data_IF_960106765519
#
_entry.id   IF_960106765519
#
_cell.length_a   1.000
_cell.length_b   1.000
_cell.length_c   1.000
_cell.angle_alpha   90.00
_cell.angle_beta   90.00
_cell.angle_gamma   90.00
#
_symmetry.space_group_name_H-M   'P 1'
#
loop_
_entity.id
_entity.type
_entity.pdbx_description
1 polymer ?
#
# COMPACT_ATOMS: atom_id res chain seq x y z
N UNK A 1 23.12 0.38 50.60
CA UNK A 1 21.94 -0.12 49.87
C UNK A 1 22.42 -0.58 48.77
N UNK A 2 22.33 -1.22 48.44
CA UNK A 2 23.32 -1.86 46.56
C UNK A 2 22.78 -1.54 45.71
N UNK A 3 23.10 -0.90 45.01
CA UNK A 3 22.52 0.05 43.39
C UNK A 3 22.30 -1.57 42.79
N UNK A 4 20.85 -1.52 42.39
CA UNK A 4 20.69 -2.49 41.19
C UNK A 4 20.99 -1.71 39.75
N UNK A 5 21.63 -1.90 38.94
CA UNK A 5 21.66 -1.69 37.57
C UNK A 5 20.66 -2.25 36.67
N UNK A 6 20.03 -1.93 35.42
CA UNK A 6 19.13 -2.56 34.75
C UNK A 6 19.91 -3.80 33.97
N UNK A 7 19.16 -4.40 34.09
CA UNK A 7 19.59 -5.50 33.19
C UNK A 7 19.81 -5.15 31.83
N UNK A 8 20.89 -4.81 31.26
CA UNK A 8 20.95 -4.94 29.19
C UNK A 8 20.69 -5.51 29.22
N UNK A 9 19.72 -5.85 28.00
CA UNK A 9 19.21 -6.42 26.85
C UNK A 9 20.09 -6.68 25.86
N UNK A 10 21.05 -7.65 25.27
CA UNK A 10 21.63 -8.23 24.05
C UNK A 10 21.26 -7.30 22.84
N UNK A 11 22.06 -6.62 22.60
CA UNK A 11 21.67 -5.95 21.21
C UNK A 11 21.86 -6.82 20.73
N UNK A 12 21.26 -7.43 19.74
CA UNK A 12 21.20 -8.34 18.43
C UNK A 12 21.27 -7.51 16.80
N UNK A 13 22.82 -7.28 16.92
CA UNK A 13 23.15 -7.44 15.97
C UNK A 13 22.71 -7.74 14.24
N UNK A 14 21.25 -6.97 13.91
CA UNK A 14 20.77 -7.66 13.24
C UNK A 14 21.79 -7.92 12.02
N UNK A 15 22.43 -9.08 11.31
CA UNK A 15 23.24 -9.27 9.84
C UNK A 15 22.63 -8.27 8.80
N UNK A 16 22.31 -7.35 8.12
CA UNK A 16 22.24 -6.63 7.24
C UNK A 16 22.60 -7.67 6.09
N UNK A 17 21.45 -8.64 6.17
CA UNK A 17 21.43 -9.44 4.58
C UNK A 17 20.83 -8.29 3.45
N UNK A 18 21.36 -8.12 2.49
CA UNK A 18 21.17 -7.26 1.16
C UNK A 18 20.82 -8.75 0.71
N UNK A 19 19.14 -8.35 0.39
CA UNK A 19 18.51 -9.58 -0.46
C UNK A 19 18.21 -8.78 -1.13
N UNK A 20 18.54 -9.11 -3.04
CA UNK A 20 18.11 -8.26 -3.83
C UNK A 20 16.67 -8.54 -4.08
N UNK A 21 16.28 -7.22 -4.32
CA UNK A 21 14.64 -7.30 -5.15
C UNK A 21 13.86 -9.02 -6.06
N UNK A 22 13.66 -9.81 -5.43
CA UNK A 22 13.00 -11.24 -5.54
C UNK A 22 12.69 -11.23 -7.29
N UNK A 23 12.69 -12.23 -7.94
CA UNK A 23 12.58 -12.50 -9.49
C UNK A 23 10.73 -12.19 -9.45
N UNK A 24 10.52 -11.51 -11.01
CA UNK A 24 8.34 -11.92 -11.07
C UNK A 24 8.05 -12.99 -10.47
N UNK A 25 8.39 -14.01 -11.36
CA UNK A 25 7.84 -15.37 -11.13
C UNK A 25 7.84 -16.02 -9.45
N UNK A 26 8.76 -15.58 -9.11
CA UNK A 26 8.90 -15.17 -7.32
C UNK A 26 7.77 -14.55 -6.47
N UNK A 27 8.06 -13.15 -6.73
CA UNK A 27 6.85 -12.22 -6.58
C UNK A 27 5.33 -12.81 -6.80
N UNK A 28 5.39 -12.62 -7.68
CA UNK A 28 3.72 -13.44 -8.41
C UNK A 28 3.29 -14.83 -7.84
N UNK A 29 4.56 -15.83 -7.79
CA UNK A 29 4.26 -16.48 -6.72
C UNK A 29 3.65 -15.96 -5.11
N UNK A 30 4.44 -15.74 -4.72
CA UNK A 30 3.65 -15.14 -3.53
C UNK A 30 2.59 -14.53 -3.30
N UNK A 31 2.38 -13.34 -4.44
CA UNK A 31 1.46 -13.04 -4.53
C UNK A 31 -0.24 -13.15 -4.62
N UNK A 32 0.28 -14.79 -5.37
CA UNK A 32 -0.93 -15.97 -5.82
C UNK A 32 -1.57 -15.93 -4.34
N UNK A 33 -0.62 -17.09 -3.67
CA UNK A 33 -0.73 -17.44 -1.98
C UNK A 33 -1.46 -16.36 -1.27
N UNK A 34 -0.95 -15.15 -1.62
CA UNK A 34 -1.58 -14.07 -0.32
C UNK A 34 -3.40 -13.68 -0.75
N UNK A 35 -3.40 -14.39 -2.46
CA UNK A 35 -4.76 -13.34 -2.84
C UNK A 35 -5.82 -14.79 -3.09
N UNK A 36 -5.36 -16.23 -2.75
CA UNK A 36 -5.83 -17.23 -3.14
C UNK A 36 -5.64 -18.10 -4.37
N UNK A 37 -5.78 -16.78 -5.64
CA UNK A 37 -5.42 -17.37 -6.94
C UNK A 37 -5.07 -16.31 -7.71
N UNK A 38 -4.54 -17.06 -8.69
CA UNK A 38 -4.32 -16.08 -9.89
C UNK A 38 -4.43 -15.22 -10.91
N UNK A 39 -4.75 -14.26 -11.26
CA UNK A 39 -5.23 -12.96 -11.93
C UNK A 39 -4.75 -12.20 -12.46
N UNK A 40 -5.16 -11.33 -13.84
CA UNK A 40 -4.51 -10.62 -14.39
C UNK A 40 -4.19 -9.44 -14.15
N UNK A 41 -4.52 -8.89 -12.55
CA UNK A 41 -4.53 -7.99 -11.71
C UNK A 41 -3.30 -7.75 -10.89
N UNK A 42 -2.89 -9.14 -10.58
CA UNK A 42 -1.98 -9.57 -9.91
C UNK A 42 -0.71 -9.54 -10.72
N UNK A 43 -0.79 -9.92 -11.43
CA UNK A 43 0.29 -9.48 -12.64
C UNK A 43 0.77 -8.23 -13.04
N UNK A 44 -0.16 -7.54 -13.02
CA UNK A 44 0.07 -5.54 -13.04
C UNK A 44 0.45 -5.48 -11.46
N UNK A 45 -0.42 -5.34 -10.92
CA UNK A 45 0.05 -5.04 -9.32
C UNK A 45 1.93 -5.84 -9.46
N UNK A 46 1.90 -6.81 -9.37
CA UNK A 46 3.53 -7.08 -9.02
C UNK A 46 4.46 -6.12 -10.17
N UNK A 47 4.04 -6.18 -11.11
CA UNK A 47 5.01 -5.69 -12.31
C UNK A 47 5.34 -3.82 -11.70
N UNK A 48 3.99 -3.40 -11.36
CA UNK A 48 3.88 -1.97 -11.20
C UNK A 48 4.65 -1.97 -10.24
N UNK A 49 4.67 -2.56 -9.14
CA UNK A 49 4.88 -2.39 -7.84
C UNK A 49 6.87 -2.55 -8.08
N UNK A 50 7.20 -3.96 -8.74
CA UNK A 50 8.50 -3.73 -9.39
C UNK A 50 8.84 -2.55 -9.92
N UNK A 51 8.19 -2.21 -10.75
CA UNK A 51 8.50 -0.86 -11.86
C UNK A 51 9.03 0.50 -10.66
N UNK A 52 7.94 0.56 -9.83
CA UNK A 52 8.19 1.61 -8.73
C UNK A 52 9.34 1.64 -8.37
N UNK A 53 9.65 0.38 -7.39
CA UNK A 53 10.57 0.59 -6.56
C UNK A 53 12.30 0.51 -7.70
N UNK A 54 12.13 -0.09 -8.49
CA UNK A 54 13.28 0.42 -9.80
C UNK A 54 13.33 2.10 -9.44
N UNK A 55 12.51 2.57 -10.25
CA UNK A 55 12.36 4.03 -10.30
C UNK A 55 13.33 4.58 -9.19
N UNK A 56 12.31 4.47 -8.26
CA UNK A 56 13.00 4.88 -6.68
C UNK A 56 14.19 4.42 -6.27
N UNK A 57 14.89 3.42 -7.00
CA UNK A 57 16.24 2.69 -6.62
C UNK A 57 15.98 2.08 -5.02
N UNK A 58 14.94 1.22 -4.72
CA UNK A 58 14.86 0.52 -3.58
C UNK A 58 14.65 -1.10 -4.26
N UNK A 59 16.27 -1.55 -3.65
CA UNK A 59 16.78 -2.83 -4.17
C UNK A 59 15.72 -4.06 -3.04
N UNK A 60 15.85 -3.64 -2.13
CA UNK A 60 14.94 -4.84 -0.62
C UNK A 60 13.78 -3.66 -0.24
N UNK A 61 12.84 -3.63 -0.62
CA UNK A 61 11.42 -2.96 -0.32
C UNK A 61 10.90 -3.99 1.17
N UNK A 62 11.21 -5.27 1.48
CA UNK A 62 10.80 -5.61 2.63
C UNK A 62 12.03 -6.38 3.49
N UNK A 63 13.05 -5.87 3.08
CA UNK A 63 14.33 -6.18 4.26
C UNK A 63 14.98 -4.36 4.67
N UNK A 64 16.17 -4.09 4.02
CA UNK A 64 16.76 -3.04 4.05
C UNK A 64 15.89 -1.50 3.78
N UNK A 65 15.51 -1.53 2.75
CA UNK A 65 14.44 -0.68 2.27
C UNK A 65 13.38 -0.59 2.89
N UNK A 66 12.45 -1.14 3.72
CA UNK A 66 11.33 -1.33 4.14
C UNK A 66 11.09 -0.25 5.23
N UNK A 67 11.72 1.05 5.46
CA UNK A 67 11.28 2.00 5.82
C UNK A 67 11.25 3.08 5.38
N UNK A 68 12.01 3.03 4.30
CA UNK A 68 11.84 4.39 3.31
C UNK A 68 10.30 4.33 2.26
N UNK A 69 9.86 3.28 2.28
CA UNK A 69 8.97 3.73 1.19
C UNK A 69 7.37 3.48 1.88
N UNK A 70 6.76 4.31 1.27
CA UNK A 70 4.98 4.46 1.51
C UNK A 70 4.53 4.16 -0.23
N UNK A 71 3.62 3.72 0.12
CA UNK A 71 2.72 3.17 -1.19
C UNK A 71 1.21 3.64 -1.17
N UNK A 72 0.87 4.58 -2.13
CA UNK A 72 -0.37 4.83 -2.16
C UNK A 72 -0.94 3.79 -3.12
N UNK A 73 -2.63 3.18 -3.08
CA UNK A 73 -3.21 2.78 -4.18
C UNK A 73 -4.51 3.36 -4.18
N UNK A 74 -4.93 3.61 -5.59
CA UNK A 74 -6.29 3.69 -5.98
C UNK A 74 -7.04 2.93 -6.14
N UNK A 75 -7.22 1.98 -5.94
CA UNK A 75 -8.44 0.54 -5.84
C UNK A 75 -8.15 -0.44 -5.12
N UNK A 76 -9.09 -1.10 -4.44
CA UNK A 76 -9.28 -2.03 -3.87
C UNK A 76 -9.67 -3.37 -4.15
N UNK A 77 -8.73 -3.77 -5.24
CA UNK A 77 -8.85 -4.79 -6.26
C UNK A 77 -7.46 -5.47 -5.99
N UNK A 78 -7.35 -6.88 -6.70
CA UNK A 78 -6.28 -7.83 -6.66
C UNK A 78 -4.81 -7.44 -6.82
N UNK A 79 -4.56 -6.09 -7.60
CA UNK A 79 -3.50 -5.53 -8.11
C UNK A 79 -3.17 -4.78 -6.40
N UNK A 80 -4.20 -4.29 -5.46
CA UNK A 80 -3.62 -3.89 -3.95
C UNK A 80 -2.87 -5.06 -3.19
N UNK A 81 -3.29 -6.35 -3.18
CA UNK A 81 -2.77 -7.42 -2.41
C UNK A 81 -1.19 -7.53 -3.22
N UNK A 82 -1.36 -7.62 -4.56
CA UNK A 82 0.36 -7.93 -5.08
C UNK A 82 1.60 -6.96 -4.83
N UNK A 83 0.73 -5.55 -5.07
CA UNK A 83 1.31 -4.25 -4.67
C UNK A 83 2.53 -4.76 -2.86
N UNK A 84 1.06 -4.77 -1.79
CA UNK A 84 1.44 -5.06 -0.63
C UNK A 84 2.45 -6.04 -0.55
N UNK A 85 2.26 -7.20 -1.47
CA UNK A 85 3.37 -8.21 -1.28
C UNK A 85 4.67 -7.81 -1.79
N UNK A 86 4.75 -7.25 -2.57
CA UNK A 86 6.10 -6.70 -3.78
C UNK A 86 6.75 -5.67 -2.41
N UNK A 87 6.03 -4.98 -2.11
CA UNK A 87 6.39 -3.39 -1.28
C UNK A 87 6.96 -3.79 0.02
N UNK A 88 6.14 -5.34 0.98
CA UNK A 88 6.18 -4.76 2.21
C UNK A 88 5.16 -3.85 3.05
N UNK A 89 4.59 -3.21 2.14
CA UNK A 89 3.66 -1.76 2.89
C UNK A 89 2.05 -2.62 3.46
N UNK A 90 2.11 -2.34 4.38
CA UNK A 90 0.67 -3.00 4.76
C UNK A 90 0.12 -1.40 5.46
N UNK A 91 -1.73 -1.78 5.90
CA UNK A 91 -2.09 -0.54 6.00
C UNK A 91 -1.73 -0.49 7.76
N UNK A 92 -1.57 -1.80 8.83
CA UNK A 92 -1.66 -1.41 10.22
C UNK A 92 0.42 -1.05 10.19
N UNK A 93 1.17 -1.00 9.69
CA UNK A 93 2.63 -0.52 9.23
C UNK A 93 2.18 1.37 8.83
N UNK A 94 0.82 1.37 8.28
CA UNK A 94 0.94 3.23 7.71
C UNK A 94 1.93 3.06 6.95
N UNK A 95 2.44 1.87 6.20
CA UNK A 95 2.90 2.48 4.87
C UNK A 95 2.21 1.87 4.09
N UNK A 96 1.09 1.45 3.29
CA UNK A 96 0.23 1.30 3.07
C UNK A 96 -0.78 2.69 2.53
N UNK A 97 -1.46 3.36 1.45
CA UNK A 97 -2.15 4.31 1.70
C UNK A 97 -3.22 4.02 0.55
N UNK A 98 -4.39 3.85 0.92
CA UNK A 98 -5.66 3.83 -0.06
C UNK A 98 -6.44 5.10 0.09
N UNK A 99 -6.55 5.73 -1.40
CA UNK A 99 -7.68 6.36 -1.89
C UNK A 99 -8.01 6.21 -3.20
N UNK A 100 -9.54 5.55 -2.66
CA UNK A 100 -10.76 5.02 -3.42
C UNK A 100 -10.59 6.00 -4.81
N UNK A 101 -10.52 5.97 -5.65
CA UNK A 101 -10.82 6.64 -6.89
C UNK A 101 -10.99 5.51 -8.25
N UNK A 102 -11.23 4.70 -7.88
CA UNK A 102 -11.16 3.25 -8.86
C UNK A 102 -10.67 3.14 -10.20
N UNK A 103 -9.00 3.46 -9.72
CA UNK A 103 -8.17 3.60 -10.78
C UNK A 103 -6.89 2.44 -10.76
N UNK A 104 -6.63 1.62 -11.68
CA UNK A 104 -6.17 0.68 -11.27
C UNK A 104 -4.12 1.57 -11.65
N UNK A 105 -3.99 2.32 -10.56
CA UNK A 105 -2.85 3.13 -10.26
C UNK A 105 -2.29 2.87 -8.72
N UNK A 106 -0.42 3.14 -8.54
CA UNK A 106 -0.22 3.18 -7.60
C UNK A 106 0.58 4.67 -7.48
N UNK A 107 0.68 4.94 -6.32
CA UNK A 107 2.22 5.86 -6.14
C UNK A 107 2.98 5.45 -5.02
N UNK A 108 4.65 5.41 -5.74
CA UNK A 108 5.44 4.94 -4.71
C UNK A 108 6.44 6.50 -4.48
N UNK A 109 5.92 6.23 -2.90
CA UNK A 109 7.07 7.40 -2.48
C UNK A 109 8.18 7.14 -1.94
N UNK A 110 9.50 7.57 -1.91
CA UNK A 110 10.86 7.27 -1.03
C UNK A 110 10.91 8.23 0.22
N UNK A 111 10.56 8.05 1.33
CA UNK A 111 10.63 9.07 2.53
C UNK A 111 12.41 9.67 2.33
N UNK A 112 13.02 8.71 2.29
CA UNK A 112 14.32 9.24 2.31
C UNK A 112 14.60 10.41 1.36
N UNK A 113 14.16 10.21 0.12
CA UNK A 113 14.61 11.60 -1.29
C UNK A 113 13.76 12.48 -0.99
N UNK A 114 12.32 12.00 -0.62
CA UNK A 114 11.21 12.75 -1.06
C UNK A 114 10.46 12.59 -2.04
N UNK A 115 11.63 11.01 -3.24
CA UNK A 115 10.61 11.40 -4.62
C UNK A 115 9.64 10.84 -4.83
N UNK A 116 8.51 10.87 -5.73
CA UNK A 116 7.65 10.27 -5.94
C UNK A 116 7.43 9.74 -7.40
N UNK A 117 6.61 8.59 -7.42
CA UNK A 117 6.14 8.32 -8.66
C UNK A 117 4.83 7.41 -8.91
N UNK A 118 4.06 7.85 -9.73
CA UNK A 118 2.68 7.62 -9.78
C UNK A 118 2.49 6.66 -10.98
N UNK A 119 2.09 5.40 -11.44
CA UNK A 119 2.37 4.46 -12.32
C UNK A 119 0.80 4.13 -12.03
N UNK A 120 0.27 4.49 -13.38
CA UNK A 120 -0.98 3.75 -13.83
C UNK A 120 -1.52 2.68 -14.97
N UNK A 121 -1.83 1.61 -15.16
CA UNK A 121 -1.91 1.01 -16.06
C UNK A 121 -2.83 1.81 -17.48
N UNK A 122 -2.56 1.18 -18.53
CA UNK A 122 -2.80 1.51 -19.47
C UNK A 122 -4.20 0.55 -20.07
N UNK A 123 -5.33 1.49 -20.23
CA UNK A 123 -6.71 0.61 -21.14
C UNK A 123 -6.36 0.28 -22.31
N UNK A 124 -4.88 0.43 -23.26
CA UNK A 124 -4.61 0.28 -24.20
C UNK A 124 -3.86 -1.64 -24.21
N UNK A 125 -3.68 -1.27 -23.02
CA UNK A 125 -2.70 -2.86 -22.42
C UNK A 125 -4.11 -4.43 -22.56
N UNK A 126 -5.29 -3.89 -22.64
CA UNK A 126 -6.10 -5.01 -22.97
C UNK A 126 -6.46 -4.70 -24.69
N UNK A 127 -6.11 -4.40 -25.15
CA UNK A 127 -6.66 -4.39 -26.62
C UNK A 127 -5.36 -5.15 -26.76
N UNK A 128 -3.84 -4.93 -26.95
CA UNK A 128 -3.41 -5.40 -27.25
C UNK A 128 -2.64 -7.19 -26.71
N UNK A 129 -3.76 -7.12 -25.32
CA UNK A 129 -3.69 -8.54 -24.87
C UNK A 129 -4.62 -9.45 -26.17
N UNK A 130 -5.92 -8.67 -26.55
CA UNK A 130 -6.85 -9.67 -27.48
C UNK A 130 -6.10 -9.48 -28.66
N UNK A 131 -5.31 -8.39 -29.00
CA UNK A 131 -3.98 -8.61 -30.12
C UNK A 131 -2.86 -9.88 -30.32
N UNK A 132 -2.51 -9.84 -29.29
CA UNK A 132 -1.12 -11.37 -28.94
C UNK A 132 -1.81 -12.43 -29.41
N UNK A 133 -3.12 -12.43 -28.41
CA UNK A 133 -3.67 -14.21 -28.05
C UNK A 133 -5.36 -14.11 -28.82
N UNK A 134 -5.56 -14.19 -29.99
CA UNK A 134 -6.84 -13.49 -30.59
C UNK A 134 -7.43 -15.20 -30.56
N UNK A 135 -6.53 -16.19 -30.56
CA UNK A 135 -7.20 -17.68 -30.38
C UNK A 135 -7.97 -18.18 -29.19
N UNK A 136 -7.97 -16.72 -27.76
CA UNK A 136 -7.87 -17.19 -26.44
C UNK A 136 -9.28 -16.72 -26.11
N UNK A 137 -10.25 -16.86 -26.26
CA UNK A 137 -11.37 -16.55 -25.47
C UNK A 137 -11.99 -16.39 -24.37
N UNK A 138 -11.30 -16.66 -23.07
CA UNK A 138 -11.25 -16.01 -21.98
C UNK A 138 -10.44 -14.89 -21.78
N UNK A 139 -11.05 -13.56 -21.81
CA UNK A 139 -10.53 -12.27 -21.76
C UNK A 139 -9.34 -12.15 -20.43
N UNK A 140 -9.91 -12.85 -18.98
CA UNK A 140 -8.91 -12.89 -17.88
C UNK A 140 -7.47 -14.09 -18.79
N UNK A 141 -7.41 -14.90 -19.24
CA UNK A 141 -6.47 -15.52 -19.58
C UNK A 141 -5.81 -14.57 -21.12
N UNK A 142 -6.18 -14.31 -21.68
CA UNK A 142 -5.84 -13.32 -23.05
C UNK A 142 -4.64 -12.39 -21.68
N UNK A 143 -5.13 -11.75 -20.72
CA UNK A 143 -4.63 -10.69 -20.39
C UNK A 143 -3.97 -11.31 -19.28
N UNK A 144 -3.50 -12.47 -18.83
CA UNK A 144 -2.62 -12.95 -17.53
C UNK A 144 -1.40 -12.86 -18.59
N UNK A 145 -1.49 -13.75 -19.78
CA UNK A 145 -0.33 -14.20 -20.46
C UNK A 145 0.02 -12.57 -20.87
N UNK A 146 -0.60 -11.90 -22.16
CA UNK A 146 0.22 -10.75 -22.71
C UNK A 146 1.03 -9.88 -21.31
N UNK A 147 0.42 -9.72 -20.07
CA UNK A 147 0.71 -8.81 -19.18
C UNK A 147 1.75 -9.34 -18.66
N UNK A 148 2.21 -10.68 -18.85
CA UNK A 148 3.57 -11.53 -18.41
C UNK A 148 4.62 -10.68 -19.59
N UNK A 149 4.28 -10.89 -20.59
CA UNK A 149 5.58 -10.27 -21.76
C UNK A 149 5.42 -9.01 -22.46
N UNK A 150 4.35 -8.24 -22.31
CA UNK A 150 4.43 -6.63 -22.90
C UNK A 150 5.73 -5.88 -21.96
N UNK A 151 5.96 -5.11 -22.63
CA UNK A 151 7.13 -4.42 -22.03
C UNK A 151 6.81 -3.63 -21.01
N UNK A 152 7.03 -2.58 -19.85
CA UNK A 152 6.03 -1.32 -19.16
C UNK A 152 5.38 -0.38 -19.86
N UNK A 153 6.40 0.32 -20.28
CA UNK A 153 5.47 1.08 -21.91
C UNK A 153 4.28 1.08 -22.62
N UNK A 154 4.09 -0.54 -22.73
CA UNK A 154 2.31 -1.00 -23.28
C UNK A 154 1.78 -1.39 -21.84
N UNK A 155 2.28 -1.29 -20.65
CA UNK A 155 1.26 -1.68 -19.78
C UNK A 155 1.12 -0.40 -19.19
N UNK A 156 2.25 0.58 -18.61
CA UNK A 156 1.92 1.90 -17.99
C UNK A 156 2.09 2.61 -18.46
N UNK A 157 1.54 3.68 -17.53
CA UNK A 157 2.19 5.42 -17.68
C UNK A 157 2.71 5.75 -16.36
N UNK A 158 3.83 6.24 -16.40
CA UNK A 158 4.42 6.65 -15.54
C UNK A 158 4.73 8.27 -15.08
N UNK A 159 4.56 9.03 -14.12
CA UNK A 159 4.17 10.39 -13.60
C UNK A 159 5.61 10.31 -12.88
N UNK A 160 6.23 11.16 -12.33
CA UNK A 160 6.82 12.02 -11.18
C UNK A 160 6.10 12.86 -10.77
N UNK A 161 5.23 12.70 -9.30
CA UNK A 161 4.80 13.32 -8.68
C UNK A 161 5.57 13.98 -7.46
N UNK A 162 4.69 14.76 -7.03
CA UNK A 162 5.16 15.45 -5.26
C UNK A 162 3.95 15.13 -4.31
N UNK A 163 4.21 14.35 -3.21
CA UNK A 163 3.37 13.86 -2.38
C UNK A 163 2.94 14.40 -1.24
N UNK A 164 2.16 15.54 -0.68
CA UNK A 164 2.57 15.82 0.33
C UNK A 164 2.07 15.34 1.65
N UNK A 165 2.76 14.16 2.57
CA UNK A 165 2.51 13.54 3.62
C UNK A 165 2.40 14.23 4.14
N UNK A 166 1.19 14.25 5.45
CA UNK A 166 0.86 15.12 6.25
C UNK A 166 1.59 14.16 7.68
N UNK A 167 2.30 14.88 8.27
CA UNK A 167 3.48 14.48 9.62
C UNK A 167 2.23 13.19 10.54
N UNK A 168 1.37 13.48 11.09
CA UNK A 168 0.24 12.27 11.55
C UNK A 168 -0.31 11.12 10.77
N UNK A 169 0.35 11.13 9.64
CA UNK A 169 0.10 10.15 7.98
C UNK A 169 1.07 9.25 8.34
N UNK A 170 2.55 9.90 8.88
CA UNK A 170 3.65 9.19 8.60
C UNK A 170 3.64 7.85 9.29
N UNK A 171 4.40 6.55 8.76
CA UNK A 171 4.84 5.61 9.32
C UNK A 171 5.77 5.86 10.73
N UNK A 172 5.16 5.04 11.86
CA UNK A 172 5.98 5.17 12.99
C UNK A 172 5.24 6.66 13.62
N UNK A 173 4.47 7.68 13.37
CA UNK A 173 4.00 8.75 13.96
C UNK A 173 3.10 8.47 15.24
N UNK A 174 3.19 8.93 16.54
CA UNK A 174 2.91 8.68 17.66
C UNK A 174 2.23 10.16 18.50
N UNK A 175 1.02 9.99 19.13
CA UNK A 175 0.01 11.73 19.63
C UNK A 175 -0.53 10.70 20.75
N UNK A 176 -0.74 11.47 22.20
CA UNK A 176 -1.67 11.38 22.83
C UNK A 176 -2.93 10.47 22.03
N UNK A 177 -3.67 9.60 23.15
CA UNK A 177 -5.01 8.91 22.49
C UNK A 177 -5.75 9.93 23.12
N UNK A 178 -6.91 10.28 22.72
CA UNK A 178 -7.55 11.25 23.50
C UNK A 178 -9.42 10.88 23.46
N UNK A 179 -10.33 10.65 24.19
CA UNK A 179 -11.43 10.14 24.38
C UNK A 179 -12.39 10.66 23.41
N UNK A 180 -13.47 10.40 22.98
CA UNK A 180 -14.35 11.28 22.09
C UNK A 180 -15.34 11.55 23.14
N UNK A 181 -15.95 13.40 23.59
CA UNK A 181 -16.21 13.66 24.32
C UNK A 181 -18.10 13.14 24.25
N UNK A 182 -18.61 12.34 22.80
CA UNK A 182 -19.80 11.82 22.86
C UNK A 182 -19.81 10.80 22.77
N UNK A 183 -18.87 9.75 22.69
CA UNK A 183 -18.91 7.92 22.40
C UNK A 183 -18.09 7.59 23.64
N UNK A 184 -17.03 8.33 24.22
CA UNK A 184 -15.93 7.94 25.15
C UNK A 184 -14.89 7.39 23.90
N UNK A 185 -15.06 6.59 23.08
CA UNK A 185 -14.25 5.71 22.01
C UNK A 185 -12.78 6.53 21.98
N UNK A 186 -11.64 6.13 22.03
CA UNK A 186 -10.10 6.25 22.01
C UNK A 186 -10.05 7.05 20.71
N UNK A 187 -9.52 8.14 20.63
CA UNK A 187 -9.01 8.48 18.96
C UNK A 187 -7.91 8.76 18.88
N UNK A 188 -6.76 7.90 18.12
CA UNK A 188 -5.78 7.81 18.05
C UNK A 188 -5.02 9.02 16.68
N UNK A 189 -3.79 9.32 16.96
CA UNK A 189 -3.29 10.14 15.38
C UNK A 189 -3.70 11.49 15.29
N UNK A 190 -4.36 12.05 16.26
CA UNK A 190 -4.55 13.53 15.89
C UNK A 190 -5.68 13.32 14.56
N UNK A 191 -6.84 12.45 15.17
CA UNK A 191 -7.88 11.95 14.17
C UNK A 191 -9.12 13.12 14.82
N UNK A 192 -8.96 13.46 16.05
CA UNK A 192 -10.14 13.94 16.44
C UNK A 192 -10.35 15.47 15.54
N UNK A 193 -11.67 15.66 15.57
CA UNK A 193 -12.54 16.79 15.42
C UNK A 193 -12.60 17.62 16.41
N UNK A 194 -12.57 19.05 16.00
CA UNK A 194 -12.95 20.29 17.31
C UNK A 194 -14.49 20.48 16.63
N UNK A 195 -15.64 20.59 17.65
CA UNK A 195 -16.86 20.98 17.01
C UNK A 195 -17.57 21.47 18.09
N UNK A 196 -17.15 23.36 17.83
CA UNK A 196 -17.30 24.02 18.98
C UNK A 196 -16.58 23.92 19.88
N UNK A 197 -16.95 23.63 21.54
CA UNK A 197 -15.79 22.95 22.56
C UNK A 197 -15.55 21.26 22.68
N UNK A 198 -16.13 20.73 21.83
CA UNK A 198 -16.33 19.20 22.66
C UNK A 198 -15.04 18.84 21.12
N UNK A 199 -14.53 17.44 21.86
CA UNK A 199 -13.14 17.08 20.70
C UNK A 199 -14.04 15.44 20.70
N UNK A 200 -14.27 15.50 19.50
CA UNK A 200 -15.20 14.17 18.90
C UNK A 200 -14.37 12.80 17.98
N UNK A 201 -14.60 12.14 17.80
CA UNK A 201 -14.45 11.17 16.58
C UNK A 201 -15.16 11.61 14.96
N UNK A 202 -14.30 11.22 14.03
CA UNK A 202 -15.08 11.70 13.13
C UNK A 202 -16.55 10.97 12.74
N UNK A 203 -16.86 9.70 13.27
CA UNK A 203 -18.12 9.34 13.35
C UNK A 203 -19.42 9.97 14.12
N UNK A 204 -18.95 10.82 15.21
CA UNK A 204 -19.22 11.50 16.00
C UNK A 204 -19.64 12.60 15.52
N UNK A 205 -18.62 13.35 15.11
CA UNK A 205 -18.54 14.40 14.65
C UNK A 205 -19.63 14.91 12.99
N UNK A 206 -19.65 13.96 12.34
CA UNK A 206 -20.39 13.55 10.98
C UNK A 206 -20.72 12.46 10.91
N UNK A 207 -22.22 12.31 11.76
CA UNK A 207 -22.91 10.88 11.55
C UNK A 207 -23.35 10.71 10.55
N UNK A 208 -23.59 11.46 9.56
CA UNK A 208 -23.96 10.94 7.98
C UNK A 208 -23.20 9.97 7.29
N UNK A 209 -21.66 10.19 7.90
CA UNK A 209 -20.95 9.48 7.07
C UNK A 209 -20.54 7.91 7.58
N UNK A 210 -21.70 7.34 8.46
CA UNK A 210 -20.99 6.27 9.48
C UNK A 210 -21.64 5.10 8.46
N UNK A 211 -20.23 4.15 8.17
CA UNK A 211 -20.90 3.36 7.43
C UNK A 211 -21.75 2.24 8.12
N UNK A 212 -22.28 2.25 9.21
CA UNK A 212 -23.08 1.52 10.26
C UNK A 212 -24.36 2.24 10.84
N UNK A 213 -25.12 2.10 10.45
CA UNK A 213 -26.22 2.65 11.83
C UNK A 213 -26.68 1.44 12.85
N UNK A 214 -26.55 1.92 14.60
CA UNK A 214 -27.11 1.22 15.38
C UNK A 214 -28.56 0.62 15.40
N UNK A 215 -28.39 -0.52 15.50
CA UNK A 215 -29.80 -1.14 15.83
C UNK A 215 -30.61 -0.47 16.91
N UNK A 216 -31.84 0.64 16.66
CA UNK A 216 -32.53 0.72 17.77
C UNK A 216 -33.54 -0.77 18.32
N UNK A 217 -32.72 -1.15 19.88
CA UNK A 217 -33.82 -2.03 20.41
C UNK A 217 -34.93 -1.46 20.19
N UNK A 218 -36.01 -2.35 19.50
CA UNK A 218 -37.50 -2.35 19.40
C UNK A 218 -38.23 -2.22 20.86
#
# INVERSE_FOLDING_TARGET
MPETTPRGYPTIRRKQYHHPMQTFDALLGEAEVAHGHLCAGQILGVRMAMLGCERLGIEDPKGADRKRLVTYVEIDRCATDAIAVVTGCRLGKRALKFRDWGKMAATFVDLSTGKAIRIAALESSKQRARELYPNIENKNQQQMLAYRELPTTELFSEEWVTVPIHPREMPGYKSARIACARCGEGINYDREVLVGEETLCQACASPETRYYQPLTEK
#
